data_IF_363379131414
#
_entry.id   IF_363379131414
#
_cell.length_a   1.000
_cell.length_b   1.000
_cell.length_c   1.000
_cell.angle_alpha   90.00
_cell.angle_beta   90.00
_cell.angle_gamma   90.00
#
_symmetry.space_group_name_H-M   'P 1'
#
loop_
_entity.id
_entity.type
_entity.pdbx_description
1 polymer ?
#
# COMPACT_ATOMS: atom_id res chain seq x y z
N UNK A 1 -3.89 1.99 -16.08
CA UNK A 1 -3.48 0.77 -16.97
C UNK A 1 -3.91 -0.72 -15.76
N UNK A 2 -4.82 -1.61 -16.19
CA UNK A 2 -4.48 -2.50 -14.95
C UNK A 2 -3.37 -3.23 -14.50
N UNK A 3 -3.45 -3.44 -13.88
CA UNK A 3 -2.00 -3.92 -12.16
C UNK A 3 -2.01 -5.52 -11.84
N UNK A 4 -0.75 -5.65 -11.78
CA UNK A 4 -0.62 -7.49 -11.24
C UNK A 4 -0.37 -7.01 -9.96
N UNK A 5 -1.11 -6.08 -8.91
CA UNK A 5 -0.81 -6.21 -7.60
C UNK A 5 -1.71 -6.91 -7.16
N UNK A 6 -2.07 -7.75 -6.50
CA UNK A 6 -3.19 -8.26 -6.10
C UNK A 6 -4.86 -7.87 -5.01
N UNK A 7 -3.85 -7.02 -5.10
CA UNK A 7 -5.27 -5.95 -3.78
C UNK A 7 -6.25 -5.12 -4.40
N UNK A 8 -5.65 -4.74 -5.73
CA UNK A 8 -6.43 -3.83 -6.38
C UNK A 8 -6.18 -3.59 -7.88
N UNK A 9 -7.45 -3.03 -8.42
CA UNK A 9 -7.58 -3.02 -10.29
C UNK A 9 -6.97 -2.28 -11.00
N UNK A 10 -6.16 -1.16 -10.39
CA UNK A 10 -5.62 -0.41 -11.20
C UNK A 10 -4.59 0.53 -10.33
N UNK A 11 -3.43 1.30 -10.58
CA UNK A 11 -2.96 1.84 -10.50
C UNK A 11 -2.76 3.43 -10.84
N UNK A 12 -2.86 4.55 -9.93
CA UNK A 12 -2.88 5.19 -10.93
C UNK A 12 -1.22 6.37 -10.08
N UNK A 13 -0.97 7.04 -10.86
CA UNK A 13 0.56 7.63 -9.99
C UNK A 13 0.33 9.47 -10.25
N UNK A 14 -0.11 10.26 -10.30
CA UNK A 14 -0.09 11.87 -9.89
C UNK A 14 1.45 12.21 -9.78
N UNK A 15 2.01 11.64 -9.01
CA UNK A 15 2.92 11.65 -8.22
C UNK A 15 3.97 10.73 -8.08
N UNK A 16 4.88 10.56 -8.19
CA UNK A 16 6.25 9.73 -8.36
C UNK A 16 6.99 9.50 -7.57
N UNK A 17 8.13 8.97 -6.89
CA UNK A 17 9.37 9.25 -6.35
C UNK A 17 9.14 9.41 -4.94
N UNK A 18 10.23 9.02 -4.09
CA UNK A 18 10.30 8.64 -2.68
C UNK A 18 11.71 8.53 -2.20
N UNK A 19 11.75 8.63 -0.92
CA UNK A 19 12.94 9.07 -0.17
C UNK A 19 12.75 7.81 1.01
N UNK A 20 14.27 7.11 1.58
CA UNK A 20 13.94 6.00 2.34
C UNK A 20 13.49 6.18 3.92
N UNK A 21 12.61 5.81 4.30
CA UNK A 21 12.04 6.03 5.70
C UNK A 21 12.35 4.93 6.98
N UNK A 22 12.25 3.31 6.52
CA UNK A 22 12.62 1.99 6.85
C UNK A 22 13.55 1.00 6.17
N UNK A 23 13.98 0.10 6.72
CA UNK A 23 14.54 -1.22 6.20
C UNK A 23 13.72 -1.92 5.00
N UNK A 24 12.48 -1.23 5.12
CA UNK A 24 11.32 -2.26 3.85
C UNK A 24 12.06 -0.72 2.53
N UNK A 25 12.84 0.00 2.75
CA UNK A 25 12.77 0.64 1.34
C UNK A 25 14.16 0.47 0.78
N UNK A 26 14.81 -0.32 1.47
CA UNK A 26 16.41 -0.84 0.91
C UNK A 26 16.17 -1.98 0.19
N UNK A 27 15.14 -2.53 -0.32
CA UNK A 27 14.70 -3.48 -1.72
C UNK A 27 13.31 -3.05 -2.52
N UNK A 28 13.18 -1.29 -2.15
CA UNK A 28 11.88 -0.77 -3.14
C UNK A 28 11.58 -1.38 -4.24
N UNK A 29 10.80 -2.07 -4.60
CA UNK A 29 10.31 -2.28 -6.19
C UNK A 29 10.06 -1.11 -7.17
N UNK A 30 9.87 0.09 -6.34
CA UNK A 30 9.51 1.56 -6.89
C UNK A 30 10.79 2.11 -7.77
N UNK A 31 11.61 1.86 -6.40
CA UNK A 31 12.95 2.72 -7.19
C UNK A 31 13.73 1.71 -7.98
N UNK A 32 13.88 0.72 -7.92
CA UNK A 32 14.34 -0.61 -9.19
C UNK A 32 13.54 -0.35 -10.24
N UNK A 33 12.00 -0.25 -10.49
CA UNK A 33 11.73 0.43 -11.73
C UNK A 33 12.05 1.93 -12.25
N UNK A 34 11.64 2.29 -11.46
CA UNK A 34 12.01 3.98 -11.48
C UNK A 34 13.45 4.38 -12.56
N UNK A 35 14.62 3.44 -11.77
CA UNK A 35 15.91 3.33 -12.42
C UNK A 35 15.86 2.89 -13.71
N UNK A 36 14.94 1.53 -14.12
CA UNK A 36 14.68 1.14 -15.30
C UNK A 36 14.06 1.98 -16.39
N UNK A 37 13.54 2.85 -16.23
CA UNK A 37 12.23 3.83 -16.87
C UNK A 37 13.24 5.14 -17.27
N UNK A 38 13.97 5.50 -16.13
CA UNK A 38 14.45 6.05 -16.16
C UNK A 38 15.72 6.11 -17.82
N UNK A 39 16.51 4.47 -17.62
CA UNK A 39 17.72 4.06 -18.53
C UNK A 39 16.71 3.49 -19.86
N UNK A 40 14.96 3.66 -20.19
CA UNK A 40 14.66 3.63 -21.12
C UNK A 40 14.16 5.07 -21.64
N UNK A 41 14.83 6.51 -21.10
CA UNK A 41 13.99 7.38 -21.30
C UNK A 41 12.60 7.82 -20.98
N UNK A 42 12.31 7.22 -20.48
CA UNK A 42 10.77 7.48 -20.15
C UNK A 42 10.62 8.75 -19.26
N UNK A 43 9.97 10.19 -20.52
CA UNK A 43 10.20 11.76 -20.02
C UNK A 43 9.86 11.66 -18.18
N UNK A 44 8.55 11.18 -17.44
CA UNK A 44 8.18 11.05 -16.67
C UNK A 44 9.23 10.53 -15.45
N UNK A 45 10.29 9.84 -15.62
CA UNK A 45 11.39 9.43 -14.87
C UNK A 45 13.01 9.70 -15.20
N UNK A 46 12.92 11.13 -15.98
CA UNK A 46 14.16 11.39 -16.32
C UNK A 46 14.98 12.06 -15.07
N UNK A 47 14.21 12.48 -13.95
CA UNK A 47 14.96 12.64 -12.39
C UNK A 47 15.41 11.01 -11.77
N UNK A 48 14.90 10.20 -12.29
CA UNK A 48 14.57 8.51 -11.48
C UNK A 48 13.68 8.91 -10.51
N UNK A 49 14.26 8.59 -9.25
CA UNK A 49 13.13 8.63 -8.26
C UNK A 49 13.36 9.78 -7.45
N UNK A 50 12.97 10.96 -7.44
CA UNK A 50 12.85 12.01 -7.49
C UNK A 50 11.78 12.32 -7.09
N UNK A 51 11.25 12.79 -5.70
CA UNK A 51 9.76 13.33 -6.03
C UNK A 51 9.46 14.12 -7.05
N UNK A 52 8.30 14.03 -7.78
CA UNK A 52 7.82 14.49 -9.05
C UNK A 52 6.38 14.80 -9.05
N UNK A 53 6.18 15.68 -9.72
CA UNK A 53 4.37 15.75 -10.21
C UNK A 53 4.52 15.11 -11.58
N UNK A 54 3.29 13.92 -12.10
CA UNK A 54 2.31 13.51 -12.92
C UNK A 54 1.69 13.99 -13.79
N UNK A 55 1.38 15.48 -14.35
CA UNK A 55 0.59 16.28 -14.66
C UNK A 55 -0.34 15.29 -15.95
N UNK A 56 0.66 14.74 -17.02
CA UNK A 56 -0.23 13.55 -18.06
C UNK A 56 -1.44 12.43 -17.48
N UNK A 57 -1.23 11.97 -16.41
CA UNK A 57 -2.41 11.26 -15.95
C UNK A 57 -3.07 11.87 -14.67
N UNK A 58 -2.80 12.92 -14.52
CA UNK A 58 -3.71 13.61 -13.10
C UNK A 58 -4.94 13.74 -13.85
N UNK A 59 -5.37 13.50 -14.66
CA UNK A 59 -7.24 13.59 -14.74
C UNK A 59 -7.49 12.23 -15.52
N UNK A 60 -6.51 10.93 -15.60
CA UNK A 60 -7.10 9.45 -16.37
C UNK A 60 -8.70 8.95 -15.24
N UNK A 61 -8.50 9.59 -14.12
CA UNK A 61 -9.85 9.13 -13.99
C UNK A 61 -11.11 9.16 -14.39
N UNK A 62 -10.78 10.66 -14.48
CA UNK A 62 -12.54 11.15 -15.20
C UNK A 62 -12.83 10.30 -16.56
N UNK A 63 -11.86 9.30 -17.33
CA UNK A 63 -11.80 8.80 -19.03
C UNK A 63 -12.23 7.10 -18.03
N UNK A 64 -12.35 6.66 -16.82
CA UNK A 64 -12.62 5.09 -16.10
C UNK A 64 -13.99 5.14 -15.98
N UNK A 65 -14.82 4.69 -17.71
CA UNK A 65 -15.89 4.59 -17.12
C UNK A 65 -16.73 3.22 -16.28
N UNK A 66 -15.78 2.08 -15.74
CA UNK A 66 -16.25 1.16 -14.56
C UNK A 66 -15.70 1.51 -13.83
N UNK A 67 -16.40 1.09 -12.62
CA UNK A 67 -15.74 1.26 -11.09
C UNK A 67 -14.92 0.10 -11.03
N UNK A 68 -13.87 0.70 -9.97
CA UNK A 68 -12.27 0.27 -10.15
C UNK A 68 -11.69 0.90 -8.07
N UNK A 69 -11.02 -0.46 -7.96
CA UNK A 69 -10.32 -0.21 -6.63
C UNK A 69 -8.96 0.38 -7.29
N UNK A 70 -8.56 1.24 -6.89
CA UNK A 70 -7.61 2.14 -7.47
C UNK A 70 -6.14 2.66 -6.61
N UNK A 71 -5.13 1.83 -6.45
CA UNK A 71 -4.01 1.83 -5.78
C UNK A 71 -2.86 3.46 -6.41
N UNK A 72 -3.63 4.45 -5.25
CA UNK A 72 -2.98 5.57 -5.85
C UNK A 72 -1.22 6.05 -5.24
N UNK A 73 -0.73 6.46 -5.87
CA UNK A 73 0.99 6.52 -6.09
C UNK A 73 1.57 5.26 -5.48
N UNK A 74 1.74 3.93 -6.86
CA UNK A 74 2.22 2.63 -6.49
C UNK A 74 3.42 3.40 -6.78
N UNK A 75 4.24 3.97 -7.40
CA UNK A 75 5.65 4.41 -8.04
C UNK A 75 6.23 5.39 -7.21
N UNK A 76 5.54 5.45 -5.71
CA UNK A 76 6.27 7.41 -4.79
C UNK A 76 5.18 6.67 -3.26
N UNK A 77 5.57 8.03 -2.66
CA UNK A 77 4.68 8.15 -1.54
C UNK A 77 3.99 9.26 -1.64
N UNK A 78 2.70 9.33 -1.38
CA UNK A 78 1.62 10.48 -1.49
C UNK A 78 1.47 11.72 -0.99
N UNK A 79 2.07 11.30 0.54
CA UNK A 79 2.28 11.87 1.73
C UNK A 79 3.88 12.02 1.76
N UNK A 80 4.70 12.26 0.99
CA UNK A 80 6.33 12.38 0.97
C UNK A 80 6.66 13.99 1.53
N UNK A 81 7.53 14.54 2.84
CA UNK A 81 7.68 15.17 2.91
C UNK A 81 7.88 16.15 1.85
N UNK A 82 7.98 16.05 0.94
CA UNK A 82 8.21 17.20 0.02
C UNK A 82 7.55 17.26 -1.53
N UNK A 83 5.99 16.88 -0.73
CA UNK A 83 4.66 16.83 -1.50
C UNK A 83 3.76 17.85 -0.66
N UNK A 84 4.10 19.06 -1.46
CA UNK A 84 2.79 20.37 -0.83
C UNK A 84 1.08 19.92 -1.04
N UNK A 85 0.59 20.73 0.12
CA UNK A 85 -0.72 20.87 0.02
C UNK A 85 -1.16 21.32 -1.57
N UNK A 86 -0.24 21.87 -2.40
CA UNK A 86 -0.64 22.76 -3.75
C UNK A 86 -0.60 21.30 -4.78
N UNK A 87 0.11 19.88 -4.16
CA UNK A 87 -0.48 18.89 -5.11
C UNK A 87 -0.85 17.93 -4.50
N UNK A 88 -1.43 18.22 -3.67
CA UNK A 88 -2.08 16.77 -2.52
C UNK A 88 -3.56 17.56 -2.99
N UNK A 89 -3.76 18.49 -3.25
CA UNK A 89 -5.42 19.31 -2.93
C UNK A 89 -6.07 19.08 -4.85
N UNK A 90 -4.99 19.12 -5.87
CA UNK A 90 -5.29 18.86 -7.21
C UNK A 90 -6.07 16.57 -7.25
N UNK A 91 -4.78 16.23 -6.57
CA UNK A 91 -5.17 14.84 -6.53
C UNK A 91 -6.81 14.37 -5.65
N UNK A 92 -6.98 14.91 -4.50
CA UNK A 92 -8.46 14.77 -4.23
C UNK A 92 -9.29 15.39 -4.22
N UNK A 93 -9.05 16.24 -5.45
CA UNK A 93 -10.08 17.15 -6.58
C UNK A 93 -10.42 15.65 -7.22
N UNK A 94 -9.61 15.08 -7.93
CA UNK A 94 -9.51 14.18 -8.82
C UNK A 94 -10.60 13.00 -8.10
N UNK A 95 -10.07 12.57 -6.81
CA UNK A 95 -10.99 11.49 -5.86
C UNK A 95 -12.16 11.74 -5.96
N UNK A 96 -12.36 12.71 -4.95
CA UNK A 96 -13.93 13.54 -4.79
C UNK A 96 -14.79 13.69 -6.23
N UNK A 97 -14.25 13.67 -7.04
CA UNK A 97 -15.34 14.23 -8.41
C UNK A 97 -15.47 12.84 -9.29
N UNK A 98 -14.85 11.80 -8.59
CA UNK A 98 -14.96 10.64 -9.34
C UNK A 98 -15.38 9.45 -8.33
N UNK A 99 -16.44 9.82 -7.26
CA UNK A 99 -17.12 8.35 -6.45
C UNK A 99 -17.24 7.31 -7.07
N UNK A 100 -17.12 6.93 -8.04
CA UNK A 100 -17.49 5.61 -8.74
C UNK A 100 -16.38 4.33 -8.50
N UNK A 101 -14.86 5.45 -8.22
CA UNK A 101 -14.39 4.66 -7.90
C UNK A 101 -13.91 4.75 -6.26
N UNK A 102 -13.31 3.79 -5.97
CA UNK A 102 -12.61 3.41 -4.67
C UNK A 102 -11.03 3.68 -4.43
N UNK A 103 -10.55 4.40 -3.73
CA UNK A 103 -9.14 4.98 -3.95
C UNK A 103 -8.36 4.73 -2.62
N UNK A 104 -7.12 3.69 -2.70
CA UNK A 104 -6.86 2.99 -1.74
C UNK A 104 -5.21 4.08 -1.81
N UNK A 105 -4.80 4.82 -0.58
CA UNK A 105 -3.76 5.74 -0.38
C UNK A 105 -2.71 4.86 0.80
N UNK A 106 -1.90 4.63 0.74
CA UNK A 106 -0.42 3.64 1.21
C UNK A 106 0.29 4.63 1.10
N UNK A 107 0.82 4.65 2.71
CA UNK A 107 2.11 5.87 2.87
C UNK A 107 2.80 5.05 4.27
N UNK A 108 4.07 5.21 4.02
CA UNK A 108 5.21 4.91 5.33
C UNK A 108 4.94 6.40 6.55
N UNK A 109 4.42 7.27 5.80
CA UNK A 109 4.73 8.70 6.77
C UNK A 109 2.87 8.82 6.85
N UNK A 110 2.62 8.41 8.06
CA UNK A 110 1.15 8.66 8.17
C UNK A 110 0.67 9.60 8.82
N UNK A 111 1.94 10.13 9.82
CA UNK A 111 1.60 11.63 10.50
C UNK A 111 1.11 12.56 9.19
N UNK A 112 2.30 12.64 8.18
CA UNK A 112 2.05 13.75 7.13
C UNK A 112 0.34 13.25 6.43
N UNK A 113 -0.12 12.24 6.67
CA UNK A 113 -1.28 11.87 6.26
C UNK A 113 -2.64 12.31 7.11
N UNK A 114 -2.26 12.40 8.13
CA UNK A 114 -2.61 12.89 9.87
C UNK A 114 -3.03 14.18 9.60
N UNK A 115 -1.74 15.08 9.58
CA UNK A 115 -1.74 16.02 9.41
C UNK A 115 -2.59 17.06 8.72
N UNK A 116 -2.40 16.43 6.99
CA UNK A 116 -3.17 16.38 6.21
C UNK A 116 -4.43 16.57 6.39
N UNK A 117 -5.09 15.42 6.85
CA UNK A 117 -6.90 15.39 7.54
C UNK A 117 -7.18 15.76 8.37
N UNK A 118 -5.95 16.33 9.14
CA UNK A 118 -7.19 17.47 10.17
C UNK A 118 -7.55 18.83 9.64
N UNK A 119 -6.56 19.29 8.42
CA UNK A 119 -7.32 20.08 7.65
C UNK A 119 -8.01 20.01 6.66
N UNK A 120 -8.38 19.48 6.04
CA UNK A 120 -9.20 18.20 5.19
C UNK A 120 -10.37 17.16 5.49
N UNK A 121 -11.27 16.86 4.76
CA UNK A 121 -12.27 16.02 5.09
C UNK A 121 -11.49 14.85 4.11
N UNK A 122 -11.72 13.59 5.00
CA UNK A 122 -11.36 12.57 4.24
C UNK A 122 -12.49 11.92 3.32
N UNK A 123 -12.10 12.12 1.81
CA UNK A 123 -13.06 11.83 0.65
C UNK A 123 -14.01 10.81 1.00
N UNK A 124 -15.41 10.26 0.84
CA UNK A 124 -15.96 9.08 1.18
C UNK A 124 -15.30 7.72 0.53
N UNK A 125 -14.93 7.74 -0.77
CA UNK A 125 -14.25 7.05 -1.82
C UNK A 125 -12.88 6.34 -1.49
N UNK A 126 -12.45 7.01 -0.53
CA UNK A 126 -10.79 6.66 0.16
C UNK A 126 -10.84 5.46 0.84
N UNK A 127 -10.10 4.67 1.10
CA UNK A 127 -9.19 3.90 1.96
C UNK A 127 -8.06 4.31 2.58
N UNK A 128 -7.82 4.40 3.40
CA UNK A 128 -6.45 4.66 4.33
C UNK A 128 -5.53 3.77 4.53
N UNK A 129 -4.36 3.66 4.24
CA UNK A 129 -3.52 3.03 4.70
C UNK A 129 -1.74 3.09 4.80
N UNK A 130 -1.19 2.77 6.30
CA UNK A 130 -0.19 2.35 6.17
C UNK A 130 0.86 1.02 6.20
N UNK A 131 1.93 1.18 5.90
CA UNK A 131 2.60 0.43 5.74
C UNK A 131 3.23 0.00 7.22
N UNK A 132 3.32 -1.39 7.71
CA UNK A 132 3.97 -1.62 9.24
C UNK A 132 4.97 -2.85 8.86
N UNK A 133 5.95 -3.08 8.99
CA UNK A 133 7.09 -4.31 8.38
C UNK A 133 7.25 -4.96 9.45
N UNK A 134 7.37 -4.50 10.28
CA UNK A 134 7.82 -5.14 11.97
C UNK A 134 7.34 -3.86 12.93
N UNK A 135 7.00 -4.95 14.57
CA UNK A 135 6.85 -4.15 15.44
C UNK A 135 7.24 -3.26 15.91
N UNK A 136 8.42 -2.85 15.48
CA UNK A 136 9.20 -1.38 15.53
C UNK A 136 8.43 -0.18 15.12
N UNK A 137 7.47 -0.42 14.03
CA UNK A 137 6.14 0.24 13.03
C UNK A 137 5.50 0.69 13.64
N UNK A 138 4.68 0.30 15.15
CA UNK A 138 3.43 0.35 15.54
C UNK A 138 3.07 1.59 15.57
N UNK A 139 3.52 2.51 16.04
CA UNK A 139 3.25 3.79 16.01
C UNK A 139 2.97 4.79 14.57
N UNK A 140 3.34 3.80 13.41
CA UNK A 140 2.26 4.12 12.30
C UNK A 140 1.32 3.92 12.37
N UNK A 141 1.03 2.52 13.06
CA UNK A 141 -0.90 2.53 13.16
C UNK A 141 -1.49 3.47 14.10
N UNK A 142 -0.63 3.81 15.11
CA UNK A 142 -1.66 4.84 16.37
C UNK A 142 -1.47 5.65 15.16
N UNK A 143 -0.88 6.46 14.26
CA UNK A 143 -0.93 7.59 13.51
C UNK A 143 -2.33 7.58 12.57
N UNK A 144 -2.40 6.54 11.92
CA UNK A 144 -3.62 6.31 11.05
C UNK A 144 -4.63 5.55 11.64
N UNK A 145 -4.82 5.66 12.81
CA UNK A 145 -6.07 5.23 13.63
C UNK A 145 -6.35 6.52 14.53
N UNK A 146 -5.16 7.49 14.47
CA UNK A 146 -6.16 8.51 14.55
C UNK A 146 -6.76 9.76 14.28
N UNK A 147 -6.45 8.94 12.92
CA UNK A 147 -7.63 9.98 11.67
C UNK A 147 -9.12 9.86 12.12
N UNK A 148 -9.61 10.99 12.67
CA UNK A 148 -11.08 10.95 12.77
C UNK A 148 -11.86 10.94 11.26
N UNK A 149 -12.28 9.73 10.49
CA UNK A 149 -13.07 8.91 10.18
C UNK A 149 -13.47 7.68 10.13
N UNK A 150 -14.69 7.54 9.22
CA UNK A 150 -15.44 6.03 9.12
C UNK A 150 -15.10 5.72 7.90
N UNK A 151 -13.91 6.02 7.18
CA UNK A 151 -13.54 4.79 5.90
C UNK A 151 -12.35 4.29 6.67
N UNK A 152 -12.34 2.92 5.73
CA UNK A 152 -11.92 2.06 5.65
C UNK A 152 -10.72 2.10 6.01
N UNK A 153 -10.01 1.94 7.12
CA UNK A 153 -8.20 1.71 7.82
C UNK A 153 -7.90 0.71 7.30
N UNK A 154 -6.34 0.43 6.40
CA UNK A 154 -5.76 -0.84 6.40
C UNK A 154 -4.05 -0.85 6.70
N UNK A 155 -3.54 -1.59 7.11
CA UNK A 155 -2.29 -1.93 7.11
C UNK A 155 -1.83 -2.89 6.09
N UNK A 156 -0.53 -2.51 5.25
CA UNK A 156 0.23 -3.66 4.66
C UNK A 156 1.69 -3.88 5.25
N UNK A 157 1.64 -4.99 5.47
CA UNK A 157 2.80 -5.58 6.24
C UNK A 157 3.81 -5.82 4.63
N UNK A 158 4.13 -5.04 3.88
CA UNK A 158 4.69 -5.67 2.79
C UNK A 158 6.10 -4.83 2.79
N UNK A 159 7.16 -5.62 2.74
CA UNK A 159 7.21 -6.64 3.11
C UNK A 159 7.41 -6.98 4.37
N UNK A 160 6.84 -8.05 4.92
CA UNK A 160 7.13 -8.41 6.18
C UNK A 160 8.56 -8.93 6.55
N UNK A 161 9.13 -7.82 7.77
CA UNK A 161 10.32 -8.02 8.43
C UNK A 161 10.42 -8.36 9.68
N UNK A 162 9.43 -8.83 10.06
CA UNK A 162 9.06 -8.88 11.89
C UNK A 162 8.06 -9.78 12.47
N UNK A 163 8.09 -10.50 13.17
CA UNK A 163 6.82 -11.28 14.40
C UNK A 163 6.36 -9.72 14.39
N UNK A 164 5.10 -10.10 14.20
CA UNK A 164 4.13 -8.87 14.95
C UNK A 164 2.91 -9.53 15.35
N UNK A 165 3.00 -10.65 16.65
CA UNK A 165 2.16 -11.19 16.91
C UNK A 165 1.10 -10.76 18.06
N UNK A 166 1.79 -9.73 18.64
CA UNK A 166 1.52 -9.13 19.85
C UNK A 166 0.31 -7.69 18.96
N UNK A 167 0.24 -7.39 17.91
CA UNK A 167 -0.16 -6.26 17.18
C UNK A 167 -1.72 -5.95 17.64
N UNK A 168 -1.96 -4.69 18.13
CA UNK A 168 -3.30 -4.04 18.15
C UNK A 168 -3.82 -3.89 17.12
N UNK A 169 -4.82 -3.94 16.86
CA UNK A 169 -5.39 -3.70 15.41
C UNK A 169 -7.33 -3.36 15.49
N UNK A 170 -7.23 -2.60 16.72
CA UNK A 170 -8.35 -1.76 17.36
C UNK A 170 -8.55 -0.70 16.28
N UNK A 171 -10.06 -0.41 15.16
CA UNK A 171 -9.95 0.33 14.63
C UNK A 171 -9.30 0.50 13.10
N UNK A 172 -8.64 -1.31 13.09
CA UNK A 172 -8.05 -1.51 11.61
C UNK A 172 -9.07 -2.28 10.75
N UNK A 173 -9.84 -2.12 9.81
CA UNK A 173 -10.65 -2.54 8.81
C UNK A 173 -9.54 -3.63 8.10
N UNK A 174 -8.97 -4.05 7.65
CA UNK A 174 -7.87 -4.69 6.66
C UNK A 174 -6.42 -4.84 7.07
N UNK A 175 -5.90 -6.37 6.90
CA UNK A 175 -4.56 -6.62 6.53
C UNK A 175 -4.10 -7.11 5.65
N UNK A 176 -3.01 -6.41 4.93
CA UNK A 176 -2.20 -7.05 4.15
C UNK A 176 -0.84 -7.91 4.61
N UNK A 177 -0.72 -8.66 3.93
CA UNK A 177 0.59 -9.37 4.17
C UNK A 177 1.28 -10.11 2.91
N UNK A 178 2.57 -9.84 2.66
CA UNK A 178 2.96 -10.29 1.97
C UNK A 178 5.28 -10.84 1.95
N UNK A 179 5.46 -11.22 1.61
CA UNK A 179 7.18 -11.51 1.39
C UNK A 179 7.55 -10.71 0.59
N UNK A 180 9.14 -10.43 0.57
CA UNK A 180 9.83 -9.46 -0.12
C UNK A 180 10.18 -10.21 -1.35
N UNK A 181 10.03 -9.38 -2.82
CA UNK A 181 10.23 -9.69 -3.68
C UNK A 181 11.50 -9.25 -4.69
N UNK A 182 12.53 -9.89 -5.82
CA UNK A 182 13.53 -9.54 -6.32
C UNK A 182 14.70 -10.29 -5.81
N UNK A 183 15.85 -10.17 -6.18
CA UNK A 183 17.12 -10.51 -6.07
C UNK A 183 17.81 -10.68 -4.72
N UNK A 184 17.33 -9.81 -4.10
CA UNK A 184 18.09 -9.32 -2.62
C UNK A 184 17.00 -9.51 -1.74
N UNK A 185 15.42 -10.12 -2.03
CA UNK A 185 14.41 -10.42 -1.16
C UNK A 185 15.55 -10.93 0.41
N UNK A 186 15.13 -10.34 1.43
CA UNK A 186 14.75 -11.43 2.42
C UNK A 186 14.28 -12.72 2.72
N UNK A 187 14.51 -13.05 3.38
CA UNK A 187 13.46 -14.26 3.71
C UNK A 187 12.63 -13.98 5.05
N UNK A 188 11.02 -13.90 5.01
CA UNK A 188 10.24 -14.01 6.23
C UNK A 188 10.15 -15.46 6.69
N UNK A 189 10.18 -15.82 7.51
CA UNK A 189 9.49 -17.06 8.21
C UNK A 189 8.42 -17.23 8.46
N UNK A 190 7.61 -18.76 7.79
CA UNK A 190 6.25 -18.70 7.86
C UNK A 190 5.63 -18.44 8.94
N UNK A 191 6.13 -18.56 10.25
CA UNK A 191 5.88 -18.15 11.85
C UNK A 191 5.22 -16.70 11.82
N UNK A 192 5.53 -15.48 11.40
CA UNK A 192 5.52 -14.73 11.45
C UNK A 192 4.33 -14.37 10.26
N UNK A 193 3.87 -14.61 9.49
CA UNK A 193 2.53 -14.71 8.52
C UNK A 193 1.72 -15.24 9.43
N UNK A 194 1.85 -16.84 9.83
CA UNK A 194 0.80 -17.10 10.77
C UNK A 194 0.60 -16.57 11.83
N UNK A 195 1.62 -15.75 12.92
CA UNK A 195 1.24 -15.44 13.95
C UNK A 195 0.33 -13.62 13.63
N UNK A 196 0.60 -13.27 12.53
CA UNK A 196 -0.56 -12.14 12.20
C UNK A 196 -1.58 -12.46 11.18
N UNK A 197 -1.76 -13.48 10.81
CA UNK A 197 -2.91 -14.34 10.46
C UNK A 197 -4.12 -14.62 11.40
N UNK A 198 -2.86 -15.32 12.94
CA UNK A 198 -3.73 -15.34 14.02
C UNK A 198 -4.23 -14.56 15.05
N UNK A 199 -3.54 -13.02 14.70
CA UNK A 199 -3.71 -12.11 15.72
C UNK A 199 -4.73 -11.20 14.68
N UNK A 200 -5.07 -11.30 13.46
CA UNK A 200 -6.40 -11.07 12.53
C UNK A 200 -7.34 -11.36 13.01
N UNK A 201 -7.56 -13.61 13.19
CA UNK A 201 -8.39 -13.99 13.90
C UNK A 201 -8.68 -13.63 15.36
N UNK A 202 -8.48 -13.42 16.17
CA UNK A 202 -8.56 -13.12 17.36
C UNK A 202 -9.03 -11.58 17.38
N UNK A 203 -8.51 -10.74 16.42
CA UNK A 203 -9.44 -8.89 16.15
C UNK A 203 -10.06 -9.42 15.13
N UNK A 204 -10.79 -9.99 14.36
CA UNK A 204 -11.89 -10.45 13.80
C UNK A 204 -11.83 -9.39 12.45
N UNK A 205 -10.42 -9.04 12.25
CA UNK A 205 -9.88 -8.35 11.36
C UNK A 205 -9.65 -8.86 9.97
N UNK A 206 -10.63 -8.79 8.73
CA UNK A 206 -9.78 -9.40 7.66
C UNK A 206 -8.53 -9.54 6.93
N UNK A 207 -8.01 -10.82 6.40
CA UNK A 207 -6.53 -10.91 6.34
C UNK A 207 -6.39 -11.04 4.89
N UNK A 208 -5.51 -10.61 4.43
CA UNK A 208 -5.06 -11.04 2.67
C UNK A 208 -3.92 -11.27 2.81
N UNK A 209 -3.19 -12.45 2.92
CA UNK A 209 -2.08 -12.80 1.83
C UNK A 209 -1.96 -13.01 0.39
N UNK A 210 -1.14 -11.97 0.24
CA UNK A 210 -0.69 -11.60 -0.79
C UNK A 210 0.26 -12.73 -1.66
N UNK A 211 1.21 -12.92 -0.99
CA UNK A 211 2.40 -14.16 -1.90
C UNK A 211 3.31 -14.13 -0.93
N UNK A 212 4.44 -15.14 -0.85
CA UNK A 212 5.58 -15.60 -0.57
C UNK A 212 6.54 -14.58 -0.90
N UNK A 213 6.78 -13.95 -1.89
CA UNK A 213 7.65 -13.29 -2.50
C UNK A 213 8.96 -13.94 -3.24
N UNK A 214 9.95 -13.73 -3.28
CA UNK A 214 11.49 -14.51 -3.37
C UNK A 214 11.35 -15.98 -3.01
N UNK A 215 11.18 -16.09 -1.72
CA UNK A 215 11.30 -16.75 -0.80
C UNK A 215 10.13 -17.54 -0.61
N UNK A 216 9.43 -19.25 -1.02
CA UNK A 216 8.82 -20.22 -0.54
C UNK A 216 8.61 -20.33 0.65
N UNK A 217 7.40 -20.92 1.67
CA UNK A 217 6.93 -21.87 2.50
C UNK A 217 8.00 -22.90 3.12
N UNK A 218 8.44 -23.18 2.34
CA UNK A 218 9.56 -24.21 2.09
C UNK A 218 11.05 -23.70 2.37
N UNK A 219 11.55 -22.31 2.52
CA UNK A 219 12.48 -21.30 2.88
C UNK A 219 13.54 -21.76 1.14
N UNK A 220 12.76 -22.02 0.00
CA UNK A 220 13.82 -21.83 -1.41
C UNK A 220 13.33 -21.44 -1.91
N UNK A 221 14.75 -20.11 -2.60
CA UNK A 221 14.61 -18.96 -3.23
C UNK A 221 13.77 -19.45 -4.60
N UNK A 222 12.87 -18.51 -5.27
CA UNK A 222 11.88 -19.12 -6.59
C UNK A 222 11.40 -17.87 -6.99
N UNK A 223 11.28 -17.63 -7.95
CA UNK A 223 9.95 -16.51 -8.64
C UNK A 223 9.00 -16.83 -7.66
N UNK A 224 8.54 -15.50 -7.37
CA UNK A 224 7.50 -15.17 -6.31
C UNK A 224 6.05 -15.78 -7.09
N UNK A 225 5.42 -16.06 -8.24
CA UNK A 225 4.47 -17.19 -9.31
C UNK A 225 5.13 -18.28 -8.79
N UNK A 226 5.92 -19.11 -8.99
CA UNK A 226 6.20 -20.49 -8.12
C UNK A 226 5.80 -20.70 -6.56
N UNK A 227 5.96 -19.72 -6.27
CA UNK A 227 5.97 -19.57 -4.45
C UNK A 227 4.36 -19.37 -4.05
N UNK A 228 3.70 -19.34 -4.55
CA UNK A 228 2.21 -18.69 -5.08
C UNK A 228 1.75 -17.67 -3.75
N UNK A 229 1.14 -17.90 -3.25
CA UNK A 229 -0.06 -17.53 -2.45
C UNK A 229 -0.83 -18.37 -1.57
N UNK A 230 -0.32 -19.61 -1.32
CA UNK A 230 -1.55 -20.03 -0.32
C UNK A 230 0.04 -19.81 1.09
N UNK A 231 -0.78 -19.92 2.15
CA UNK A 231 -0.88 -19.80 3.46
C UNK A 231 -1.23 -21.49 4.00
N UNK A 232 -0.43 -22.47 4.84
CA UNK A 232 -0.35 -23.49 5.22
C UNK A 232 -1.46 -24.53 4.46
N UNK A 233 -1.37 -24.29 3.35
CA UNK A 233 -2.45 -24.75 2.18
C UNK A 233 -3.58 -24.13 1.50
N UNK A 234 -4.09 -23.25 2.26
CA UNK A 234 -5.30 -22.24 2.03
C UNK A 234 -4.76 -20.69 1.58
N UNK A 235 -5.97 -20.18 0.87
CA UNK A 235 -6.39 -18.76 0.43
C UNK A 235 -6.59 -18.32 1.47
N UNK A 236 -5.63 -17.00 1.52
CA UNK A 236 -5.98 -16.06 2.52
C UNK A 236 -6.24 -14.76 1.72
N UNK A 237 -7.43 -14.49 1.20
CA UNK A 237 -8.35 -13.24 0.22
C UNK A 237 -9.13 -12.85 1.07
N UNK A 238 -9.53 -12.03 2.35
CA UNK A 238 -10.04 -11.76 2.78
C UNK A 238 -10.37 -10.17 2.79
N UNK A 239 -11.22 -9.52 2.46
CA UNK A 239 -11.51 -8.08 2.11
C UNK A 239 -12.27 -7.23 3.27
N UNK A 240 -12.39 -6.34 3.08
CA UNK A 240 -12.77 -5.42 4.53
C UNK A 240 -14.69 -5.50 4.32
N UNK A 241 -15.42 -5.26 5.48
CA UNK A 241 -16.70 -5.14 4.86
C UNK A 241 -16.95 -3.88 4.75
N UNK A 242 -17.05 -3.27 3.82
CA UNK A 242 -17.53 -1.73 3.37
C UNK A 242 -19.26 -2.58 3.77
N UNK A 243 -19.93 -1.11 4.62
CA UNK A 243 -20.82 -0.58 4.61
C UNK A 243 -21.65 -0.51 3.26
N UNK A 244 -22.21 -1.33 2.57
CA UNK A 244 -22.89 -0.58 1.90
C UNK A 244 -24.32 0.53 2.08
N UNK A 245 -23.51 1.36 2.33
CA UNK A 245 -24.42 2.93 2.59
C UNK A 245 -25.21 2.83 0.62
N UNK A 246 -26.50 2.08 0.86
CA UNK A 246 -27.23 2.42 -0.50
C UNK A 246 -27.93 3.49 -0.10
#
# INVERSE_FOLDING_TARGET
>A
MATKIEWTERTWNPIHGCTEVSEACQNCYAKVMAKRLQGNHIKSYEEGFKVTRNMDVMREPYGWKKSSMVFVVSMGDLFHDDVPDTWLNPVMRVIEKTPQHTYQLLTKRPWNMEEYFLRHPVPKNVWLGTTCENSRHYDRIDALRSIRCNNVKFISCEPLLGAMNDINLDGIDWVIAGGESGSRARRTPVEWFRGLRDACLRWNAPFFFKQWGAWGEDGVKRSKYLNGSLLDGQEWRQWPRVANNI
#
